data_IF_035551608643
#
_entry.id   IF_035551608643
#
_cell.length_a   1.000
_cell.length_b   1.000
_cell.length_c   1.000
_cell.angle_alpha   90.00
_cell.angle_beta   90.00
_cell.angle_gamma   90.00
#
_symmetry.space_group_name_H-M   'P 1'
#
loop_
_entity.id
_entity.type
_entity.pdbx_description
1 polymer ?
#
# COMPACT_ATOMS: atom_id res chain seq x y z
N UNK A 1 -37.99 26.33 -2.88
CA UNK A 1 -36.99 24.71 -3.78
C UNK A 1 -37.50 23.28 -3.28
N UNK A 2 -37.71 22.97 -4.67
CA UNK A 2 -38.36 22.10 -4.67
C UNK A 2 -37.37 20.95 -4.19
N UNK A 3 -38.06 19.62 -2.90
CA UNK A 3 -37.21 18.88 -2.21
C UNK A 3 -36.49 18.06 -3.38
N UNK A 4 -37.29 17.70 -4.61
CA UNK A 4 -36.73 16.99 -5.51
C UNK A 4 -35.02 17.16 -6.17
N UNK A 5 -35.14 18.52 -5.85
CA UNK A 5 -33.30 18.74 -6.61
C UNK A 5 -32.67 19.02 -5.42
N UNK A 6 -32.89 18.85 -4.32
CA UNK A 6 -31.82 18.37 -3.05
C UNK A 6 -31.65 16.83 -2.98
N UNK A 7 -32.49 16.22 -3.19
CA UNK A 7 -32.85 14.83 -2.73
C UNK A 7 -31.46 14.16 -4.47
N UNK A 8 -32.13 14.90 -5.34
CA UNK A 8 -31.22 14.63 -6.65
C UNK A 8 -29.33 14.51 -6.25
N UNK A 9 -29.05 15.80 -5.58
CA UNK A 9 -27.70 16.43 -5.39
C UNK A 9 -27.15 15.55 -4.49
N UNK A 10 -28.26 15.30 -2.95
CA UNK A 10 -27.46 14.27 -2.40
C UNK A 10 -27.22 12.85 -2.46
N UNK A 11 -27.85 12.59 -3.42
CA UNK A 11 -27.76 10.61 -4.23
C UNK A 11 -26.34 10.65 -4.86
N UNK A 12 -26.78 11.33 -5.86
CA UNK A 12 -25.06 12.38 -6.56
C UNK A 12 -24.05 11.68 -5.79
N UNK A 13 -23.85 13.15 -4.69
CA UNK A 13 -22.69 13.31 -3.97
C UNK A 13 -22.42 11.73 -3.24
N UNK A 14 -23.61 11.08 -2.77
CA UNK A 14 -23.45 9.77 -1.79
C UNK A 14 -23.15 8.81 -2.95
N UNK A 15 -23.41 8.78 -3.93
CA UNK A 15 -22.70 7.87 -4.72
C UNK A 15 -21.34 7.96 -5.17
N UNK A 16 -20.71 9.37 -5.65
CA UNK A 16 -19.77 9.67 -6.11
C UNK A 16 -18.75 9.37 -4.50
N UNK A 17 -19.30 10.00 -3.52
CA UNK A 17 -18.31 10.02 -2.43
C UNK A 17 -18.31 8.28 -1.92
N UNK A 18 -19.58 7.05 -1.98
CA UNK A 18 -18.99 5.52 -2.02
C UNK A 18 -18.27 5.01 -3.18
N UNK A 19 -17.97 5.47 -4.75
CA UNK A 19 -16.95 5.23 -5.30
C UNK A 19 -15.81 5.83 -5.21
N UNK A 20 -15.38 7.23 -4.26
CA UNK A 20 -14.20 7.16 -4.13
C UNK A 20 -13.98 6.68 -3.03
N UNK A 21 -14.57 6.18 -1.78
CA UNK A 21 -14.14 5.37 -0.54
C UNK A 21 -13.86 3.81 -1.22
N UNK A 22 -14.60 3.46 -1.73
CA UNK A 22 -14.21 1.85 -2.66
C UNK A 22 -12.83 2.29 -3.62
N UNK A 23 -12.32 3.25 -4.33
CA UNK A 23 -11.30 3.50 -4.72
C UNK A 23 -9.96 3.41 -4.09
N UNK A 24 -10.18 4.70 -2.69
CA UNK A 24 -9.21 4.96 -1.81
C UNK A 24 -8.78 3.44 -0.80
N UNK A 25 -9.97 2.74 -0.71
CA UNK A 25 -9.85 1.48 0.07
C UNK A 25 -8.95 -0.14 -0.73
N UNK A 26 -9.71 0.16 -1.64
CA UNK A 26 -9.08 -0.62 -2.57
C UNK A 26 -7.59 -0.84 -3.40
N UNK A 27 -6.98 0.65 -3.20
CA UNK A 27 -5.50 0.61 -3.65
C UNK A 27 -4.93 0.92 -2.61
N UNK A 28 -3.72 0.53 -2.75
CA UNK A 28 -2.44 0.53 -1.82
C UNK A 28 -1.44 1.32 -1.72
N UNK A 29 -2.14 2.89 -2.14
CA UNK A 29 -1.55 4.25 -2.09
C UNK A 29 -1.88 5.54 -0.97
N UNK A 30 -2.18 4.59 0.14
CA UNK A 30 -2.45 5.49 1.48
C UNK A 30 -1.15 6.30 2.09
N UNK A 31 -0.01 5.33 1.83
CA UNK A 31 1.46 5.91 2.58
C UNK A 31 2.46 5.02 1.67
N UNK A 32 3.01 6.23 1.43
CA UNK A 32 4.19 5.78 0.10
C UNK A 32 5.94 5.84 1.54
N UNK A 33 6.51 5.23 1.26
CA UNK A 33 7.64 4.95 2.11
C UNK A 33 8.67 4.45 0.76
N UNK A 34 10.00 5.05 1.32
CA UNK A 34 11.41 4.22 0.29
C UNK A 34 12.28 3.59 1.26
N UNK A 35 13.26 3.26 1.10
CA UNK A 35 14.85 2.96 2.27
C UNK A 35 15.71 2.90 1.09
N UNK A 36 16.63 3.28 1.17
CA UNK A 36 18.11 3.69 0.44
C UNK A 36 18.85 2.32 1.06
N UNK A 37 19.22 1.09 0.11
CA UNK A 37 20.36 0.50 0.64
C UNK A 37 21.41 0.88 0.46
N UNK A 38 21.96 1.66 1.21
CA UNK A 38 23.57 2.08 0.86
C UNK A 38 24.71 1.07 2.04
N UNK A 39 25.47 0.66 1.47
CA UNK A 39 26.63 0.43 1.54
C UNK A 39 27.36 1.23 2.01
N UNK A 40 27.87 1.63 3.07
CA UNK A 40 29.18 2.95 2.82
C UNK A 40 30.51 2.64 2.44
N UNK A 41 30.68 1.66 1.29
CA UNK A 41 32.18 1.25 0.86
C UNK A 41 32.18 1.48 -0.64
N UNK A 42 30.97 2.01 -1.59
CA UNK A 42 31.54 1.86 -3.12
C UNK A 42 31.04 3.68 -3.33
N UNK A 43 31.90 4.09 -3.47
CA UNK A 43 31.44 6.30 -4.23
C UNK A 43 30.86 5.44 -5.51
N UNK A 44 30.86 4.74 -6.09
CA UNK A 44 30.22 4.41 -7.38
C UNK A 44 29.47 3.23 -7.43
N UNK A 45 28.37 2.76 -5.81
CA UNK A 45 27.39 1.68 -6.60
C UNK A 45 26.06 2.18 -6.79
N UNK A 46 25.56 1.98 -7.71
CA UNK A 46 24.07 2.50 -8.48
C UNK A 46 23.38 2.34 -6.61
N UNK A 47 22.33 3.38 -6.40
CA UNK A 47 21.97 2.72 -4.82
C UNK A 47 20.48 2.11 -5.47
N UNK A 48 20.47 1.35 -4.94
CA UNK A 48 19.18 0.80 -5.18
C UNK A 48 18.36 1.23 -4.02
N UNK A 49 16.63 1.19 -4.33
CA UNK A 49 15.62 2.02 -3.39
C UNK A 49 15.00 0.61 -3.43
N UNK A 50 14.43 0.42 -2.36
CA UNK A 50 13.32 -0.19 -2.16
C UNK A 50 11.84 0.48 -1.86
N UNK A 51 10.86 0.70 -2.64
CA UNK A 51 9.45 1.19 -2.56
C UNK A 51 9.07 0.38 -1.69
N UNK A 52 7.84 1.12 -1.10
CA UNK A 52 6.57 0.44 -0.36
C UNK A 52 5.26 0.93 -0.34
N UNK A 53 4.30 0.53 -1.06
CA UNK A 53 3.67 1.02 -0.79
C UNK A 53 2.17 0.56 0.29
N UNK A 54 1.76 1.46 1.14
CA UNK A 54 0.70 0.72 1.71
C UNK A 54 -0.66 1.27 2.06
N UNK A 55 -1.78 -0.03 1.92
CA UNK A 55 -3.14 1.08 2.16
C UNK A 55 -3.51 -0.15 2.81
N UNK A 56 -5.06 -0.02 3.19
CA UNK A 56 -5.89 -0.59 4.19
C UNK A 56 -5.55 -1.90 3.98
N UNK A 57 -5.51 -2.65 2.92
CA UNK A 57 -5.64 -4.46 2.57
C UNK A 57 -3.96 -4.76 2.32
N UNK A 58 -3.39 -3.97 1.58
CA UNK A 58 -2.32 -4.83 0.97
C UNK A 58 -1.31 -3.68 1.43
N UNK A 59 -0.18 -4.60 1.78
CA UNK A 59 1.56 -3.71 1.61
C UNK A 59 2.12 -4.24 0.57
N UNK A 60 2.80 -3.31 0.03
CA UNK A 60 3.18 -4.04 -1.50
C UNK A 60 4.42 -3.28 -1.56
N UNK A 61 5.70 -4.20 -1.95
CA UNK A 61 7.07 -3.68 -1.75
C UNK A 61 7.70 -3.84 -3.51
N UNK A 62 8.80 -3.03 -3.96
CA UNK A 62 9.14 -3.13 -5.07
C UNK A 62 10.46 -2.46 -5.27
N UNK A 63 11.67 -3.16 -5.50
CA UNK A 63 12.73 -2.60 -5.77
C UNK A 63 13.19 -1.90 -7.22
N UNK A 64 13.66 -0.48 -6.98
CA UNK A 64 14.27 -0.15 -8.22
C UNK A 64 15.06 1.18 -8.24
N UNK A 65 15.62 1.89 -9.22
CA UNK A 65 16.99 2.45 -8.91
C UNK A 65 16.89 3.67 -8.80
N UNK A 66 17.64 4.26 -7.84
CA UNK A 66 17.54 6.19 -8.08
C UNK A 66 17.91 5.97 -9.46
N UNK A 67 16.65 7.30 -9.61
CA UNK A 67 16.68 7.57 -10.73
C UNK A 67 16.17 9.16 -10.48
N UNK A 68 16.52 10.39 -11.26
CA UNK A 68 15.58 11.78 -11.22
C UNK A 68 14.25 11.46 -11.14
N UNK A 69 13.72 10.21 -11.84
CA UNK A 69 12.13 10.51 -11.44
C UNK A 69 11.64 9.39 -10.36
N UNK A 70 11.90 9.64 -9.43
CA UNK A 70 11.88 8.63 -8.19
C UNK A 70 9.96 9.11 -8.05
N UNK A 71 9.57 10.26 -8.30
CA UNK A 71 8.43 10.65 -8.08
C UNK A 71 7.46 10.11 -9.03
N UNK A 72 7.75 10.11 -10.41
CA UNK A 72 7.29 9.16 -11.51
C UNK A 72 7.13 8.00 -11.16
N UNK A 73 8.22 7.18 -10.58
CA UNK A 73 7.88 5.48 -9.91
C UNK A 73 7.11 5.69 -8.74
N UNK A 74 6.73 6.57 -8.13
CA UNK A 74 5.17 6.46 -7.12
C UNK A 74 4.08 6.73 -8.29
N UNK A 75 4.23 7.26 -8.76
CA UNK A 75 2.94 7.33 -9.79
C UNK A 75 2.79 5.66 -10.31
N UNK A 76 1.36 5.62 -10.79
CA UNK A 76 1.19 4.21 -11.55
C UNK A 76 2.12 3.61 -12.84
N UNK A 77 2.76 4.82 -13.68
CA UNK A 77 3.38 4.35 -14.44
C UNK A 77 4.37 4.05 -14.96
N UNK A 78 5.21 3.45 -13.78
CA UNK A 78 6.33 2.78 -13.86
C UNK A 78 7.33 2.21 -12.89
N UNK A 79 6.02 1.53 -12.68
CA UNK A 79 6.49 0.08 -11.50
C UNK A 79 7.13 -1.38 -12.39
N UNK A 80 7.93 -2.10 -11.53
CA UNK A 80 8.51 -2.62 -11.86
C UNK A 80 7.28 -4.31 -12.10
N UNK A 81 8.19 -5.03 -13.17
CA UNK A 81 6.91 -6.29 -13.30
C UNK A 81 6.83 -6.96 -12.17
N UNK A 82 7.44 -7.39 -10.91
CA UNK A 82 7.79 -7.70 -9.86
C UNK A 82 7.87 -6.92 -8.81
N UNK A 83 6.55 -6.85 -8.18
CA UNK A 83 5.60 -6.36 -7.05
C UNK A 83 5.33 -7.48 -5.98
N UNK A 84 6.14 -7.68 -4.87
CA UNK A 84 5.63 -8.31 -3.71
C UNK A 84 4.49 -8.00 -3.24
N UNK A 85 3.57 -8.70 -2.79
CA UNK A 85 2.35 -7.72 -2.16
C UNK A 85 2.09 -8.41 -0.83
N UNK A 86 2.23 -8.15 0.51
CA UNK A 86 1.42 -8.79 1.59
C UNK A 86 0.37 -8.08 1.91
N UNK A 87 -0.42 -9.26 3.27
CA UNK A 87 -1.38 -8.21 3.73
C UNK A 87 -1.30 -6.94 4.76
N UNK A 88 -1.61 -6.13 4.92
CA UNK A 88 -1.16 -5.34 5.40
C UNK A 88 -1.23 -5.55 6.76
N UNK A 89 -2.15 -5.76 7.42
CA UNK A 89 -2.41 -6.26 8.72
C UNK A 89 -2.20 -7.27 9.65
N UNK A 90 -1.06 -8.01 8.39
CA UNK A 90 -0.21 -8.94 8.93
C UNK A 90 1.39 -8.26 9.46
N UNK A 91 1.77 -7.27 8.90
CA UNK A 91 2.77 -6.24 9.45
C UNK A 91 2.61 -5.14 10.60
N UNK A 92 3.29 -5.50 11.55
CA UNK A 92 4.89 -5.71 11.46
C UNK A 92 5.09 -6.95 12.02
N UNK A 93 4.42 -7.62 12.61
CA UNK A 93 4.25 -8.81 13.63
C UNK A 93 5.11 -10.23 12.80
N UNK A 94 6.57 -10.43 13.16
CA UNK A 94 6.96 -11.30 12.69
C UNK A 94 6.20 -12.84 12.98
N UNK A 95 5.17 -13.20 11.83
CA UNK A 95 4.58 -14.18 11.81
C UNK A 95 5.39 -15.69 11.50
N UNK A 96 6.39 -16.27 12.60
CA UNK A 96 7.29 -17.24 12.74
C UNK A 96 6.31 -18.21 11.16
N UNK A 97 7.02 -18.09 10.26
CA UNK A 97 6.44 -19.26 9.31
C UNK A 97 6.08 -20.82 9.55
N UNK A 98 6.79 -20.74 10.83
CA UNK A 98 6.83 -22.18 11.25
C UNK A 98 5.65 -22.17 12.49
N UNK A 99 4.90 -23.16 12.17
CA UNK A 99 3.77 -23.34 13.13
C UNK A 99 2.34 -22.91 12.72
N UNK A 100 1.85 -22.56 12.09
CA UNK A 100 0.05 -22.56 11.12
C UNK A 100 -0.60 -23.63 11.04
N UNK A 101 -0.67 -24.79 11.37
CA UNK A 101 -1.86 -25.28 10.74
C UNK A 101 -3.05 -24.76 10.74
N UNK A 102 -3.67 -24.31 9.50
CA UNK A 102 -5.04 -23.76 9.18
C UNK A 102 -6.28 -24.02 10.63
N UNK A 103 -6.12 -25.20 11.23
CA UNK A 103 -7.31 -25.49 12.42
C UNK A 103 -7.22 -25.30 13.94
N UNK A 104 -5.90 -24.20 13.85
CA UNK A 104 -6.11 -23.71 15.27
C UNK A 104 -6.13 -22.63 15.27
N UNK A 105 -7.32 -22.33 16.51
CA UNK A 105 -7.38 -20.53 16.55
C UNK A 105 -6.62 -19.93 17.74
N UNK A 106 -5.47 -19.25 17.17
CA UNK A 106 -4.99 -18.48 18.21
C UNK A 106 -5.50 -17.17 18.71
N UNK A 107 -5.64 -16.55 20.05
CA UNK A 107 -5.87 -15.52 20.69
C UNK A 107 -5.42 -14.42 20.74
N UNK A 108 -5.65 -13.12 19.89
CA UNK A 108 -4.88 -11.88 20.03
C UNK A 108 -4.95 -11.26 21.54
N UNK A 109 -5.54 -12.26 22.57
CA UNK A 109 -5.52 -11.52 23.90
C UNK A 109 -4.26 -12.43 24.54
N UNK A 110 -2.81 -11.39 25.08
CA UNK A 110 -2.36 -11.76 26.24
C UNK A 110 -2.75 -11.75 27.37
N UNK A 111 -3.06 -12.64 28.58
CA UNK A 111 -3.34 -13.13 29.66
C UNK A 111 -2.29 -12.38 30.76
#
# INVERSE_FOLDING_TARGET
MKWSVALFFAGLFAALGTVFILLSFCTDYWLLAWETTDCPLRENAERNLTFYHEGFFWRCSFEGKEDEDILLKFWFTNQPLSKNCVQAYLSPFPVSEQTHNATTYETAISK
#
